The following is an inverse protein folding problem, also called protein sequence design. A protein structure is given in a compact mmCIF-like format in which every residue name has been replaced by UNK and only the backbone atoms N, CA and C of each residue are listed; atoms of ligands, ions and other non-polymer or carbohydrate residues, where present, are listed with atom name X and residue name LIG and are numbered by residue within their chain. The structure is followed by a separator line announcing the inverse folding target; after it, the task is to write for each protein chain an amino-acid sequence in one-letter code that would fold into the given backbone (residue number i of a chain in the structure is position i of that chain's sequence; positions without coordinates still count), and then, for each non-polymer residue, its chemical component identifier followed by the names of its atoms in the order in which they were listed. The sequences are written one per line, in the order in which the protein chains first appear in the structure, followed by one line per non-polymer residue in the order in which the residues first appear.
data_IF_508391465912
#
_entry.id   IF_508391465912
#
_cell.length_a   1.000
_cell.length_b   1.000
_cell.length_c   1.000
_cell.angle_alpha   90.00
_cell.angle_beta   90.00
_cell.angle_gamma   90.00
#
_symmetry.space_group_name_H-M   'P 1'
#
loop_
_entity.id
_entity.type
_entity.pdbx_description
1 polymer ?
#
# COMPACT_ATOMS: atom_id res chain seq x y z
N UNK A 1 47.37 30.89 -15.20
CA UNK A 1 47.22 28.79 -15.05
C UNK A 1 46.85 28.60 -16.23
N UNK A 2 47.10 27.29 -17.09
CA UNK A 2 47.09 26.56 -17.95
C UNK A 2 45.67 26.22 -18.27
N UNK A 3 44.46 26.14 -18.73
CA UNK A 3 43.42 25.30 -18.36
C UNK A 3 43.34 23.89 -18.20
N UNK A 4 44.10 23.30 -19.12
CA UNK A 4 44.69 21.95 -18.61
C UNK A 4 44.96 21.51 -17.84
N UNK A 5 45.98 22.09 -16.98
CA UNK A 5 46.54 22.00 -15.92
C UNK A 5 44.75 22.21 -14.90
N UNK A 6 44.38 23.37 -15.00
CA UNK A 6 42.97 23.32 -14.19
C UNK A 6 42.13 22.65 -14.49
N UNK A 7 42.33 21.76 -15.32
CA UNK A 7 40.80 20.72 -15.33
C UNK A 7 41.72 19.47 -14.63
N UNK A 8 42.81 19.42 -15.34
CA UNK A 8 43.32 17.98 -14.71
C UNK A 8 43.70 17.96 -13.35
N UNK A 9 43.57 19.77 -12.11
CA UNK A 9 43.91 19.66 -10.66
C UNK A 9 42.17 19.78 -10.35
N UNK A 10 40.95 20.15 -10.73
CA UNK A 10 39.76 19.97 -10.73
C UNK A 10 39.24 18.32 -10.57
N UNK A 11 39.76 17.64 -11.63
CA UNK A 11 39.52 16.15 -11.89
C UNK A 11 40.23 15.49 -10.45
N UNK A 12 41.17 15.78 -10.25
CA UNK A 12 42.25 15.06 -8.82
C UNK A 12 41.38 15.39 -7.75
N UNK A 13 40.84 16.92 -7.78
CA UNK A 13 40.14 17.09 -6.73
C UNK A 13 38.65 16.11 -6.27
N UNK A 14 38.47 16.18 -7.68
CA UNK A 14 36.63 15.32 -7.15
C UNK A 14 36.76 13.83 -7.54
N UNK A 15 38.21 13.25 -7.63
CA UNK A 15 38.33 12.05 -7.47
C UNK A 15 38.50 11.82 -6.05
N UNK A 16 39.58 12.75 -5.47
CA UNK A 16 39.91 12.46 -4.08
C UNK A 16 38.37 12.70 -3.31
N UNK A 17 37.13 13.49 -3.42
CA UNK A 17 36.45 13.68 -2.83
C UNK A 17 35.42 12.87 -2.55
N UNK A 18 35.40 12.21 -4.42
CA UNK A 18 34.93 10.92 -3.84
C UNK A 18 35.30 9.84 -3.38
N UNK A 19 36.49 9.41 -3.32
CA UNK A 19 37.10 8.45 -2.96
C UNK A 19 36.99 8.85 -0.73
N UNK A 20 36.72 9.89 -0.22
CA UNK A 20 36.87 10.06 1.02
C UNK A 20 34.92 9.82 1.38
N UNK A 21 33.78 10.56 0.53
CA UNK A 21 32.70 9.97 0.37
C UNK A 21 32.44 9.40 0.71
N UNK A 22 33.64 8.40 -0.85
CA UNK A 22 32.88 6.75 -0.48
C UNK A 22 33.59 5.66 0.92
N UNK A 23 34.67 5.90 1.19
CA UNK A 23 35.09 5.73 2.21
C UNK A 23 34.20 5.78 3.54
N UNK A 24 33.46 7.18 4.01
CA UNK A 24 32.49 7.51 5.15
C UNK A 24 31.32 6.89 4.57
N UNK A 25 30.44 6.83 3.34
CA UNK A 25 29.43 6.20 2.84
C UNK A 25 29.73 4.68 3.45
N UNK A 26 30.69 3.90 2.89
CA UNK A 26 30.95 2.22 3.46
C UNK A 26 30.88 2.23 4.85
N UNK A 27 31.38 3.05 5.24
CA UNK A 27 31.83 3.02 7.17
C UNK A 27 30.12 3.04 7.30
N UNK A 28 29.71 3.95 7.53
CA UNK A 28 28.37 3.98 7.43
C UNK A 28 27.77 3.24 6.80
N UNK A 29 27.51 2.34 6.23
CA UNK A 29 26.84 1.15 5.55
C UNK A 29 27.47 -0.41 6.62
N UNK A 30 28.38 -0.15 6.32
CA UNK A 30 29.21 -1.76 7.10
C UNK A 30 28.60 -1.60 8.97
N UNK A 31 28.34 -0.36 9.40
CA UNK A 31 28.57 -0.05 10.91
C UNK A 31 27.37 0.63 11.41
N UNK A 32 27.13 1.96 10.88
CA UNK A 32 25.99 2.70 11.22
C UNK A 32 24.55 2.96 10.54
N UNK A 33 24.80 1.47 9.65
CA UNK A 33 23.30 1.11 8.78
C UNK A 33 22.07 1.99 9.38
N UNK A 34 21.69 1.81 10.28
CA UNK A 34 20.40 2.30 11.11
C UNK A 34 20.24 4.09 10.61
N UNK A 35 21.32 4.39 10.30
CA UNK A 35 21.51 5.94 10.26
C UNK A 35 21.08 6.47 8.85
N UNK A 36 21.33 5.45 7.90
CA UNK A 36 21.38 5.18 6.61
C UNK A 36 19.82 5.30 5.97
N UNK A 37 18.52 4.48 7.02
CA UNK A 37 17.50 4.76 6.78
C UNK A 37 16.52 5.57 6.72
N UNK A 38 15.50 5.44 5.69
CA UNK A 38 15.08 7.35 5.87
C UNK A 38 13.36 6.76 5.47
N UNK A 39 12.75 5.57 5.66
CA UNK A 39 11.76 5.40 6.04
C UNK A 39 10.84 5.87 6.81
N UNK A 40 9.18 5.34 6.64
CA UNK A 40 8.35 5.98 7.63
C UNK A 40 9.09 7.51 8.78
N UNK A 41 9.40 8.40 7.91
CA UNK A 41 9.99 9.69 8.33
C UNK A 41 8.47 10.84 8.15
N UNK A 42 7.52 10.39 7.52
CA UNK A 42 6.54 11.47 7.42
C UNK A 42 5.55 11.39 9.07
N UNK A 43 5.74 12.56 9.41
CA UNK A 43 4.12 13.09 10.58
C UNK A 43 3.14 12.46 10.20
N UNK A 44 2.55 11.65 11.55
CA UNK A 44 1.43 11.26 11.42
C UNK A 44 0.94 11.57 12.78
N UNK A 45 -0.23 11.19 13.44
CA UNK A 45 -0.58 10.76 14.39
C UNK A 45 -1.40 9.12 14.63
N UNK A 46 -1.40 8.91 15.42
CA UNK A 46 -2.44 7.07 15.40
C UNK A 46 -3.67 7.84 15.94
N UNK A 47 -4.66 7.61 15.22
CA UNK A 47 -5.99 7.97 15.59
C UNK A 47 -6.85 6.88 15.95
N UNK A 48 -6.63 5.40 16.20
CA UNK A 48 -7.22 4.54 16.52
C UNK A 48 -5.70 3.21 16.65
N UNK A 49 -5.93 2.68 17.87
CA UNK A 49 -5.35 1.36 18.09
C UNK A 49 -6.17 0.17 18.24
N UNK A 50 -5.97 -0.97 18.12
CA UNK A 50 -6.78 -2.27 17.89
C UNK A 50 -5.52 -3.40 17.62
N UNK A 51 -5.81 -4.22 18.56
CA UNK A 51 -4.84 -5.73 18.39
C UNK A 51 -4.95 -6.06 17.14
N UNK A 52 -4.31 -6.25 16.04
CA UNK A 52 -2.82 -5.88 15.77
C UNK A 52 -2.73 -4.56 15.15
N UNK A 53 -3.61 -3.74 15.03
CA UNK A 53 -4.22 -3.04 14.03
C UNK A 53 -3.94 -1.56 14.62
N UNK A 54 -3.21 -0.29 13.90
CA UNK A 54 -3.82 0.99 13.90
C UNK A 54 -3.79 1.28 12.70
N UNK A 55 -4.56 2.70 13.25
CA UNK A 55 -4.79 3.88 11.95
C UNK A 55 -4.39 4.95 12.13
N UNK A 56 -2.90 5.67 11.09
CA UNK A 56 -2.44 6.81 11.02
C UNK A 56 -3.20 7.97 10.34
N UNK A 57 -3.26 8.96 10.82
CA UNK A 57 -3.74 10.23 10.12
C UNK A 57 -2.61 10.94 9.28
N UNK A 58 -2.42 11.47 8.45
CA UNK A 58 -1.29 12.32 7.97
C UNK A 58 -1.77 13.54 7.64
N UNK A 59 -1.50 14.52 8.11
CA UNK A 59 -1.85 16.04 8.93
C UNK A 59 -1.31 16.64 7.22
N UNK A 60 -1.39 17.64 6.37
CA UNK A 60 -1.06 18.26 5.61
C UNK A 60 0.14 18.65 5.65
N UNK A 61 1.00 18.89 4.81
CA UNK A 61 2.74 18.67 4.82
C UNK A 61 3.08 20.82 5.22
N UNK A 62 3.49 21.12 6.63
CA UNK A 62 3.91 22.35 6.61
C UNK A 62 4.09 23.41 5.55
N UNK A 63 5.51 22.74 5.20
CA UNK A 63 6.23 23.15 3.67
C UNK A 63 5.15 23.98 2.54
N UNK A 64 5.91 25.06 1.93
CA UNK A 64 4.77 25.53 0.67
C UNK A 64 4.86 24.38 -0.52
N UNK A 65 6.07 23.42 -0.83
CA UNK A 65 6.69 22.89 -1.52
C UNK A 65 7.12 21.53 -1.05
N UNK A 66 6.62 20.44 -1.43
CA UNK A 66 7.36 19.15 -1.29
C UNK A 66 8.47 18.71 -2.15
N UNK A 67 9.47 17.90 -1.59
CA UNK A 67 10.30 17.68 -2.90
C UNK A 67 10.32 16.26 -3.06
N UNK A 68 10.00 15.67 -4.42
CA UNK A 68 9.98 14.49 -4.77
C UNK A 68 11.64 14.27 -5.96
N UNK A 69 11.26 12.81 -5.90
CA UNK A 69 12.72 12.22 -6.72
C UNK A 69 12.99 13.06 -8.12
N UNK A 70 14.48 13.17 -8.42
CA UNK A 70 14.66 14.18 -9.89
C UNK A 70 14.76 15.75 -9.29
N UNK A 71 14.67 16.20 -7.78
CA UNK A 71 14.56 17.39 -7.83
C UNK A 71 13.09 18.63 -8.16
N UNK A 72 12.15 17.31 -8.20
CA UNK A 72 10.66 17.85 -9.05
C UNK A 72 10.14 18.46 -7.72
N UNK A 73 9.22 19.42 -7.81
CA UNK A 73 8.54 20.26 -6.22
C UNK A 73 7.40 20.45 -6.68
N UNK A 74 6.27 19.99 -5.63
CA UNK A 74 4.88 19.70 -5.41
C UNK A 74 4.54 20.61 -5.01
N UNK A 75 3.48 21.92 -5.27
CA UNK A 75 3.11 22.56 -4.20
C UNK A 75 2.40 21.70 -3.40
N UNK A 76 2.22 22.76 -2.42
CA UNK A 76 1.23 22.21 -0.93
C UNK A 76 -0.11 22.69 -1.31
N UNK A 77 -1.22 22.06 -1.75
CA UNK A 77 -2.17 22.56 -2.02
C UNK A 77 -3.39 22.82 -0.35
N UNK A 78 -4.03 24.34 -0.48
CA UNK A 78 -4.65 24.70 0.88
C UNK A 78 -6.24 23.91 0.75
N UNK A 79 -6.88 23.88 -0.47
CA UNK A 79 -8.06 23.53 -0.63
C UNK A 79 -8.05 21.81 -0.91
N UNK A 80 -8.95 21.34 0.83
CA UNK A 80 -9.21 19.75 0.59
C UNK A 80 -10.13 19.41 0.18
N UNK A 81 -9.98 18.37 -0.59
CA UNK A 81 -10.88 17.05 -1.07
C UNK A 81 -11.83 17.07 0.42
N UNK A 82 -13.15 16.53 -0.25
CA UNK A 82 -14.13 16.42 1.50
C UNK A 82 -14.23 15.00 1.64
N UNK A 83 -13.63 13.61 0.71
CA UNK A 83 -13.93 12.65 0.21
C UNK A 83 -12.66 12.12 0.92
N UNK A 84 -12.14 11.93 2.54
CA UNK A 84 -11.08 11.14 2.65
C UNK A 84 -10.19 9.84 1.75
N UNK A 85 -9.00 9.83 1.65
CA UNK A 85 -8.13 8.77 1.24
C UNK A 85 -7.83 8.07 1.99
N UNK A 86 -8.41 6.73 2.40
CA UNK A 86 -7.67 5.40 2.85
C UNK A 86 -7.06 4.67 2.42
N UNK A 87 -5.22 4.94 2.76
CA UNK A 87 -4.39 3.56 2.11
C UNK A 87 -4.67 2.44 2.59
N UNK A 88 -4.54 1.18 2.22
CA UNK A 88 -5.06 -0.14 3.19
C UNK A 88 -3.47 -0.77 1.99
N UNK A 89 -2.51 -1.22 3.09
CA UNK A 89 -0.94 -2.02 2.70
C UNK A 89 -1.63 -3.67 2.61
N UNK A 90 -0.82 -4.31 1.72
CA UNK A 90 -0.86 -5.43 1.76
C UNK A 90 -0.44 -6.44 3.39
N UNK A 91 -0.79 -7.63 3.78
CA UNK A 91 0.20 -8.12 4.65
C UNK A 91 0.92 -8.16 4.52
N UNK A 92 1.81 -8.66 5.49
CA UNK A 92 3.23 -8.78 5.59
C UNK A 92 4.39 -8.20 5.03
N UNK A 93 3.32 -6.38 4.97
CA UNK A 93 4.65 -5.54 4.71
C UNK A 93 4.32 -4.60 5.32
N UNK A 94 5.48 -3.61 6.17
CA UNK A 94 5.51 -2.26 6.91
C UNK A 94 4.22 -1.50 6.06
N UNK A 95 4.06 -0.47 7.01
CA UNK A 95 3.57 0.93 6.58
C UNK A 95 4.31 2.02 5.33
N UNK A 96 5.76 1.59 5.73
CA UNK A 96 7.06 2.32 5.04
C UNK A 96 6.68 1.59 3.50
N UNK A 97 6.07 1.05 3.06
CA UNK A 97 4.94 0.66 1.41
C UNK A 97 4.54 2.00 1.04
N UNK A 98 4.17 2.39 2.03
CA UNK A 98 3.29 4.18 1.19
C UNK A 98 4.48 5.06 1.75
N UNK A 99 5.14 5.10 2.34
CA UNK A 99 6.32 6.14 2.89
C UNK A 99 7.65 5.82 3.02
N UNK A 100 8.25 5.05 1.87
CA UNK A 100 9.82 4.89 2.02
C UNK A 100 10.76 5.51 2.49
N UNK A 101 10.51 6.64 2.00
CA UNK A 101 11.68 7.89 1.73
C UNK A 101 10.52 9.18 1.90
N UNK A 102 11.79 10.29 2.09
CA UNK A 102 11.18 11.77 1.97
C UNK A 102 10.60 12.18 0.94
N UNK A 103 11.12 11.75 -0.46
CA UNK A 103 11.33 12.11 -1.63
C UNK A 103 10.38 11.28 -2.16
N UNK A 104 9.84 9.72 -1.69
CA UNK A 104 9.16 8.72 -2.43
C UNK A 104 7.79 8.15 -1.25
N UNK A 105 7.38 8.89 -0.93
CA UNK A 105 6.90 8.74 0.17
C UNK A 105 5.13 9.03 -0.19
N UNK A 106 4.56 8.55 -1.15
CA UNK A 106 3.07 8.42 -1.38
C UNK A 106 1.86 8.95 -0.29
N UNK A 107 1.79 8.70 1.13
CA UNK A 107 1.29 9.30 2.04
C UNK A 107 1.95 10.81 1.82
N UNK A 108 3.12 11.74 1.71
CA UNK A 108 3.13 12.94 1.69
C UNK A 108 2.87 14.10 0.48
N UNK A 109 3.34 12.86 -0.49
CA UNK A 109 2.27 13.31 -1.95
C UNK A 109 0.65 13.67 -1.61
N UNK A 110 -0.08 12.34 -1.57
CA UNK A 110 -1.62 12.98 -1.03
C UNK A 110 -1.94 13.14 -0.29
N UNK A 111 -1.14 13.94 0.86
CA UNK A 111 -1.24 15.30 1.79
C UNK A 111 -1.24 16.43 1.32
N UNK A 112 -0.33 16.42 0.41
CA UNK A 112 0.51 17.46 -0.08
C UNK A 112 -0.16 17.80 -1.48
N UNK A 113 -1.04 16.71 -2.08
CA UNK A 113 -2.35 16.92 -3.32
C UNK A 113 -3.64 17.76 -2.62
N UNK A 114 -4.19 17.85 -1.28
CA UNK A 114 -4.98 18.33 -0.74
C UNK A 114 -6.07 16.98 -0.18
N UNK A 115 -5.42 15.87 -0.05
CA UNK A 115 -6.27 14.45 0.27
C UNK A 115 -6.06 14.66 1.98
N UNK A 116 -7.12 13.83 2.63
CA UNK A 116 -6.80 13.68 3.91
C UNK A 116 -6.70 12.59 4.17
N UNK A 117 -5.60 12.00 4.33
CA UNK A 117 -4.71 10.60 4.25
C UNK A 117 -4.51 9.82 5.47
N UNK A 118 -5.63 9.07 5.36
CA UNK A 118 -5.18 7.25 6.15
C UNK A 118 -4.64 6.50 5.68
N UNK A 119 -3.67 5.70 6.60
CA UNK A 119 -2.90 4.78 6.02
C UNK A 119 -3.17 3.55 7.43
N UNK A 120 -4.05 2.39 6.82
CA UNK A 120 -3.94 1.25 7.77
C UNK A 120 -2.68 0.81 7.91
N UNK A 121 -2.05 0.24 9.51
CA UNK A 121 -0.88 -0.35 10.13
C UNK A 121 -1.57 -1.70 10.09
N UNK A 122 -1.80 -2.79 9.84
CA UNK A 122 -2.15 -4.08 10.25
C UNK A 122 -1.37 -4.39 11.43
N UNK A 123 -0.45 -3.67 11.64
CA UNK A 123 0.78 -4.17 12.90
C UNK A 123 1.50 -5.29 12.45
N UNK A 124 1.72 -5.58 13.51
CA UNK A 124 3.15 -7.10 14.00
C UNK A 124 2.41 -8.00 14.21
N UNK A 125 1.75 -9.17 13.47
CA UNK A 125 0.57 -10.26 13.51
C UNK A 125 1.67 -11.20 14.34
N UNK A 126 1.32 -11.70 15.82
CA UNK A 126 2.50 -12.56 16.07
C UNK A 126 0.93 -14.03 16.53
N UNK A 127 1.81 -14.90 17.08
CA UNK A 127 1.23 -16.15 16.89
C UNK A 127 -0.01 -16.47 17.71
N UNK A 128 -1.03 -15.77 18.39
CA UNK A 128 -2.10 -15.24 19.04
C UNK A 128 -2.57 -14.62 17.89
N UNK A 129 -2.25 -14.28 16.90
CA UNK A 129 -3.31 -14.07 15.62
C UNK A 129 -3.15 -14.91 14.28
N UNK A 130 -2.69 -16.05 14.88
CA UNK A 130 -2.70 -16.90 13.86
C UNK A 130 -4.24 -17.15 13.18
N UNK A 131 -5.20 -17.10 13.97
CA UNK A 131 -6.11 -17.76 13.71
C UNK A 131 -6.89 -16.92 13.12
N UNK A 132 -7.01 -15.44 12.89
CA UNK A 132 -6.92 -14.32 11.70
C UNK A 132 -7.03 -15.10 10.15
N UNK A 133 -7.98 -14.82 9.73
CA UNK A 133 -8.49 -14.89 8.27
C UNK A 133 -8.88 -13.61 7.40
N UNK A 134 -9.19 -13.57 6.25
CA UNK A 134 -9.63 -12.50 5.90
C UNK A 134 -10.69 -11.64 6.00
N UNK A 135 -11.61 -12.44 6.39
CA UNK A 135 -12.66 -11.78 7.14
C UNK A 135 -12.21 -10.97 8.06
N UNK A 136 -11.53 -11.50 9.27
CA UNK A 136 -11.29 -10.41 10.33
C UNK A 136 -10.49 -9.58 9.77
N UNK A 137 -9.68 -9.25 8.92
CA UNK A 137 -8.63 -8.57 8.37
C UNK A 137 -10.00 -7.81 7.39
N UNK A 138 -10.64 -7.77 6.69
CA UNK A 138 -11.72 -7.28 5.72
C UNK A 138 -12.60 -6.58 6.24
N UNK A 139 -12.97 -7.60 7.18
CA UNK A 139 -15.17 -7.16 7.62
C UNK A 139 -14.15 -6.31 8.84
N UNK A 140 -14.21 -6.58 9.85
CA UNK A 140 -13.99 -6.25 10.97
C UNK A 140 -12.81 -5.25 11.45
N UNK A 141 -11.35 -5.53 11.07
CA UNK A 141 -9.98 -4.69 11.16
C UNK A 141 -10.56 -3.69 10.55
N UNK A 142 -10.91 -3.71 9.22
CA UNK A 142 -11.09 -2.76 8.11
C UNK A 142 -12.08 -1.98 8.67
N UNK A 143 -13.37 -2.16 8.91
CA UNK A 143 -14.98 -1.86 9.38
C UNK A 143 -14.37 -0.86 10.56
N UNK A 144 -13.60 -1.36 11.76
CA UNK A 144 -13.17 -0.36 12.24
C UNK A 144 -12.51 0.66 12.07
N UNK A 145 -11.21 0.42 11.19
CA UNK A 145 -10.60 1.73 10.68
C UNK A 145 -11.83 3.14 10.16
N UNK A 146 -13.03 1.97 8.96
CA UNK A 146 -13.43 2.81 8.51
C UNK A 146 -14.13 3.89 9.15
N UNK A 147 -14.91 3.27 10.09
CA UNK A 147 -15.26 4.01 11.04
C UNK A 147 -15.03 5.01 11.88
N UNK A 148 -13.50 5.12 12.10
CA UNK A 148 -13.18 5.72 13.13
C UNK A 148 -12.78 6.73 11.90
N UNK A 149 -12.12 6.54 10.70
CA UNK A 149 -12.23 7.67 9.36
C UNK A 149 -12.80 8.46 9.33
N UNK A 150 -14.40 7.60 9.52
CA UNK A 150 -15.75 8.32 9.13
C UNK A 150 -16.18 9.80 10.29
N UNK A 151 -15.74 9.39 11.52
CA UNK A 151 -15.96 10.02 12.76
C UNK A 151 -15.20 11.55 12.90
N UNK A 152 -13.26 11.13 12.69
CA UNK A 152 -12.34 12.19 11.96
C UNK A 152 -12.34 12.68 11.31
N UNK A 153 -12.57 12.27 10.07
CA UNK A 153 -13.16 13.08 8.63
C UNK A 153 -14.11 14.10 8.87
N UNK A 154 -15.30 13.64 9.24
CA UNK A 154 -16.99 14.10 9.57
C UNK A 154 -17.44 13.42 8.10
N UNK A 155 -16.80 12.73 7.36
CA UNK A 155 -17.02 12.78 6.08
C UNK A 155 -18.25 11.08 6.26
N UNK A 156 -19.05 10.89 5.80
CA UNK A 156 -19.49 9.34 5.23
C UNK A 156 -18.59 8.80 4.11
N UNK A 157 -18.49 9.57 3.42
CA UNK A 157 -17.86 8.69 1.89
C UNK A 157 -16.49 8.51 2.16
N UNK A 158 -16.01 8.22 1.88
CA UNK A 158 -14.44 7.32 1.62
C UNK A 158 -13.99 6.97 0.33
N UNK A 159 -12.99 7.12 0.10
CA UNK A 159 -12.10 6.48 -1.10
C UNK A 159 -11.27 5.72 -0.70
N UNK A 160 -10.83 4.40 -0.83
CA UNK A 160 -9.94 3.25 -0.38
C UNK A 160 -8.68 3.27 -1.65
N UNK A 161 -7.61 3.33 -1.68
CA UNK A 161 -6.53 3.01 -2.41
C UNK A 161 -5.58 1.51 -1.95
N UNK A 162 -5.39 0.52 -2.44
CA UNK A 162 -5.23 -0.67 -2.03
C UNK A 162 -4.16 -1.19 -2.60
N UNK A 163 -2.49 -1.75 -2.06
CA UNK A 163 -2.02 -2.11 -2.95
C UNK A 163 -1.75 -4.18 -2.66
N UNK A 164 -1.77 -4.53 -3.88
CA UNK A 164 -1.68 -5.87 -3.44
C UNK A 164 -2.75 -6.54 -2.89
N UNK A 165 -2.63 -7.74 -2.04
CA UNK A 165 -3.31 -7.88 -0.92
C UNK A 165 -4.38 -6.60 -0.74
N UNK A 166 -3.82 -5.67 -0.11
CA UNK A 166 -4.50 -4.44 0.24
C UNK A 166 -5.60 -4.57 -0.59
N UNK A 167 -5.97 -4.09 -1.70
CA UNK A 167 -6.88 -3.90 -2.80
C UNK A 167 -7.73 -4.74 -2.67
N UNK A 168 -7.57 -6.23 -3.01
CA UNK A 168 -8.23 -7.37 -2.10
C UNK A 168 -8.90 -7.48 -1.02
N UNK A 169 -8.24 -6.88 -0.06
CA UNK A 169 -8.80 -6.75 1.23
C UNK A 169 -10.43 -5.74 1.36
N UNK A 170 -9.90 -4.77 0.47
CA UNK A 170 -10.64 -3.79 0.53
C UNK A 170 -12.00 -4.18 -0.79
N UNK A 171 -11.95 -4.88 -1.51
CA UNK A 171 -12.70 -5.49 -2.22
C UNK A 171 -13.29 -7.02 -1.85
N UNK A 172 -13.02 -7.54 -0.76
CA UNK A 172 -13.60 -8.44 0.38
C UNK A 172 -14.55 -7.78 1.01
N UNK A 173 -14.33 -6.52 1.59
CA UNK A 173 -14.72 -5.66 2.12
C UNK A 173 -16.15 -5.56 2.00
N UNK A 174 -15.78 -4.71 0.82
CA UNK A 174 -17.11 -4.22 0.14
C UNK A 174 -17.93 -5.16 -0.51
N UNK A 175 -17.60 -6.62 -1.08
CA UNK A 175 -18.42 -7.34 -1.12
C UNK A 175 -19.26 -8.41 -0.19
N UNK A 176 -18.58 -8.19 1.31
CA UNK A 176 -19.39 -8.56 2.41
C UNK A 176 -20.04 -7.52 2.93
N UNK A 177 -19.80 -6.47 2.94
CA UNK A 177 -20.66 -4.90 3.83
C UNK A 177 -21.81 -4.67 2.90
N UNK A 178 -21.40 -4.60 1.60
CA UNK A 178 -22.40 -3.92 0.55
C UNK A 178 -22.18 -2.02 0.78
N UNK A 179 -20.75 -1.65 1.37
CA UNK A 179 -21.12 -0.57 2.12
C UNK A 179 -21.53 0.90 1.08
N UNK A 180 -21.84 1.60 0.41
CA UNK A 180 -22.35 2.40 -0.62
C UNK A 180 -21.55 3.62 -0.25
N UNK A 181 -20.82 3.90 0.68
CA UNK A 181 -20.41 5.11 0.71
C UNK A 181 -18.76 4.56 0.65
N UNK A 182 -18.62 3.79 0.07
CA UNK A 182 -16.87 3.69 -0.52
C UNK A 182 -17.45 4.49 -2.27
N UNK A 183 -17.10 5.57 -1.89
CA UNK A 183 -17.13 6.03 -3.55
C UNK A 183 -16.02 5.94 -4.36
N UNK A 184 -14.85 5.48 -4.42
CA UNK A 184 -14.21 5.62 -5.07
C UNK A 184 -13.19 3.97 -4.53
N UNK A 185 -12.63 3.58 -5.61
CA UNK A 185 -11.85 2.07 -5.11
C UNK A 185 -10.86 2.02 -6.10
N UNK A 186 -9.61 2.38 -5.82
CA UNK A 186 -8.27 2.03 -6.50
C UNK A 186 -7.82 0.81 -6.27
N UNK A 187 -7.64 -0.33 -7.27
CA UNK A 187 -6.32 -0.93 -6.73
C UNK A 187 -4.81 -1.36 -7.50
N UNK A 188 -3.68 -1.31 -6.79
CA UNK A 188 -2.42 -1.63 -7.90
C UNK A 188 -2.09 -2.95 -7.33
N UNK A 189 -2.12 -3.73 -8.91
CA UNK A 189 -1.32 -4.88 -8.66
C UNK A 189 -1.93 -5.69 -7.90
N UNK A 190 -3.20 -5.90 -7.89
CA UNK A 190 -3.78 -6.60 -7.42
C UNK A 190 -4.47 -8.43 -7.66
N UNK A 191 -4.24 -9.20 -7.00
CA UNK A 191 -4.11 -10.35 -7.60
C UNK A 191 -5.60 -10.96 -7.58
N UNK A 192 -6.60 -10.52 -8.70
CA UNK A 192 -8.35 -11.15 -9.36
C UNK A 192 -7.69 -12.43 -9.30
N UNK A 193 -7.39 -12.56 -10.69
CA UNK A 193 -7.05 -13.90 -11.36
C UNK A 193 -6.05 -14.91 -11.12
N UNK A 194 -6.17 -15.45 -10.65
CA UNK A 194 -4.83 -16.17 -9.98
C UNK A 194 -4.44 -17.46 -11.19
N UNK A 195 -5.05 -17.73 -12.84
CA UNK A 195 -4.65 -18.39 -13.41
C UNK A 195 -5.16 -17.17 -14.80
N UNK A 196 -4.35 -16.04 -14.35
CA UNK A 196 -4.55 -15.06 -15.44
C UNK A 196 -3.17 -14.69 -16.50
N UNK A 197 -1.97 -15.93 -16.12
CA UNK A 197 -0.88 -15.65 -16.26
C UNK A 197 0.22 -15.59 -15.78
N UNK A 198 1.46 -15.70 -16.16
CA UNK A 198 2.80 -15.69 -15.43
C UNK A 198 3.11 -16.65 -14.45
N UNK A 199 4.17 -16.68 -13.44
CA UNK A 199 4.81 -17.68 -12.98
C UNK A 199 3.62 -18.14 -11.54
N UNK A 200 2.78 -17.21 -11.38
CA UNK A 200 1.77 -17.80 -9.91
C UNK A 200 0.40 -18.55 -10.71
N UNK A 201 0.16 -18.12 -11.90
CA UNK A 201 -1.11 -18.76 -12.72
C UNK A 201 -0.48 -20.35 -12.60
N UNK A 202 0.92 -20.77 -13.24
CA UNK A 202 1.44 -21.98 -13.18
C UNK A 202 1.49 -22.70 -11.71
N UNK A 203 2.38 -21.99 -11.23
CA UNK A 203 2.27 -22.66 -9.87
C UNK A 203 0.59 -22.93 -9.25
N UNK A 204 -0.04 -21.83 -9.10
CA UNK A 204 -1.86 -22.41 -8.59
C UNK A 204 -2.29 -23.29 -9.48
N UNK A 205 -2.13 -23.32 -10.92
CA UNK A 205 -2.54 -24.34 -11.87
C UNK A 205 -1.83 -25.91 -11.49
N UNK A 206 -0.65 -26.15 -11.07
CA UNK A 206 -0.04 -27.31 -10.56
C UNK A 206 -0.08 -27.90 -9.09
N UNK A 207 -1.04 -27.14 -8.33
CA UNK A 207 -1.21 -27.19 -7.12
C UNK A 207 -2.60 -27.76 -6.99
N UNK A 208 -3.43 -27.45 -8.10
CA UNK A 208 -5.30 -27.42 -8.06
C UNK A 208 -4.97 -28.54 -8.54
N UNK A 209 -4.36 -29.51 -9.42
CA UNK A 209 -4.77 -30.72 -9.55
C UNK A 209 -4.51 -32.04 -8.40
N UNK A 210 -3.60 -31.85 -7.84
CA UNK A 210 -3.58 -32.61 -6.34
C UNK A 210 -4.05 -32.45 -5.64
N UNK A 211 -4.43 -31.09 -4.98
CA UNK A 211 -5.64 -30.87 -4.29
C UNK A 211 -6.97 -30.75 -4.29
N UNK A 212 -7.42 -31.07 -5.81
CA UNK A 212 -8.66 -31.41 -6.44
C UNK A 212 -8.52 -33.02 -6.00
N UNK A 213 -7.58 -34.06 -6.45
CA UNK A 213 -7.33 -35.48 -5.76
C UNK A 213 -7.63 -35.75 -4.57
N UNK A 214 -6.93 -35.13 -3.63
CA UNK A 214 -7.25 -35.29 -2.72
C UNK A 214 -8.46 -35.10 -1.53
N UNK A 215 -8.95 -34.20 -2.13
CA UNK A 215 -10.35 -33.38 -1.63
C UNK A 215 -11.16 -34.33 -1.91
N UNK A 216 -11.21 -35.13 -3.49
CA UNK A 216 -12.37 -36.47 -3.93
C UNK A 216 -12.28 -37.51 -3.24
N UNK A 217 -10.92 -37.73 -2.93
CA UNK A 217 -10.96 -39.25 -1.97
C UNK A 217 -10.70 -39.48 -0.43
N UNK A 218 -10.58 -38.00 -0.13
CA UNK A 218 -9.92 -38.48 1.44
C UNK A 218 -11.15 -36.92 2.36
N UNK A 219 -12.13 -36.37 1.14
CA UNK A 219 -12.83 -34.98 2.43
C UNK A 219 -11.65 -33.92 2.33
N UNK A 220 -10.76 -34.35 2.72
CA UNK A 220 -9.40 -33.27 3.37
C UNK A 220 -9.47 -31.68 2.57
N UNK A 221 -8.95 -30.85 3.09
CA UNK A 221 -8.91 -29.47 2.84
C UNK A 221 -7.84 -29.48 4.09
N UNK A 222 -7.04 -28.26 2.78
CA UNK A 222 -6.12 -27.55 3.98
C UNK A 222 -6.72 -26.53 5.51
N UNK A 223 -8.43 -26.43 5.21
CA UNK A 223 -8.90 -25.54 6.19
C UNK A 223 -8.86 -26.70 7.15
N UNK A 224 -9.01 -27.69 7.49
CA UNK A 224 -9.11 -29.00 8.25
C UNK A 224 -7.97 -28.76 9.30
N UNK A 225 -6.68 -27.78 8.67
CA UNK A 225 -5.59 -27.98 9.64
C UNK A 225 -5.77 -26.90 10.40
N UNK A 226 -5.41 -26.69 11.65
CA UNK A 226 -5.10 -25.50 12.64
C UNK A 226 -4.01 -24.59 11.94
N UNK A 227 -4.89 -23.77 12.00
CA UNK A 227 -3.91 -22.11 11.42
C UNK A 227 -2.76 -21.99 11.89
N UNK A 228 -2.55 -21.77 13.14
CA UNK A 228 -1.68 -21.54 13.82
C UNK A 228 -0.20 -22.96 13.33
N UNK A 229 -0.57 -23.70 12.35
CA UNK A 229 0.64 -24.89 11.95
C UNK A 229 1.13 -23.65 10.66
N UNK A 230 -0.02 -22.98 10.01
CA UNK A 230 0.42 -21.96 8.79
C UNK A 230 0.88 -20.71 8.95
N UNK A 231 1.41 -20.77 10.56
CA UNK A 231 1.56 -19.08 10.75
C UNK A 231 3.33 -18.83 9.91
N UNK A 232 3.14 -18.08 8.88
CA UNK A 232 4.53 -18.16 8.02
C UNK A 232 5.42 -16.87 8.80
N UNK A 233 6.74 -16.98 9.34
CA UNK A 233 7.27 -15.97 10.06
C UNK A 233 7.72 -15.25 8.40
N UNK A 234 8.21 -13.92 8.93
CA UNK A 234 8.26 -12.47 7.94
C UNK A 234 9.58 -13.24 7.03
N UNK A 235 10.58 -13.76 7.67
CA UNK A 235 11.81 -14.33 6.64
C UNK A 235 11.56 -15.21 5.75
N UNK A 236 10.49 -15.69 5.84
CA UNK A 236 10.18 -16.53 4.89
C UNK A 236 9.02 -15.77 3.51
N UNK A 237 8.39 -14.72 3.61
CA UNK A 237 7.94 -13.74 3.27
C UNK A 237 8.86 -13.08 2.54
N UNK A 238 9.90 -12.36 2.93
CA UNK A 238 11.32 -11.96 2.55
C UNK A 238 11.97 -12.98 1.66
N UNK A 239 12.26 -14.00 2.06
CA UNK A 239 12.92 -15.19 1.31
C UNK A 239 11.78 -15.17 -0.27
N UNK A 240 10.72 -15.42 0.01
CA UNK A 240 9.62 -15.40 -1.42
C UNK A 240 9.95 -14.37 -2.14
N UNK A 241 9.68 -12.86 -1.54
CA UNK A 241 10.06 -11.60 -2.65
C UNK A 241 11.15 -11.81 -2.94
N UNK A 242 12.42 -11.84 -2.50
CA UNK A 242 13.43 -12.00 -3.03
C UNK A 242 13.76 -13.42 -4.30
N UNK A 243 13.18 -14.27 -3.97
CA UNK A 243 12.61 -14.96 -5.51
C UNK A 243 12.31 -14.45 -6.56
N UNK A 244 11.60 -13.96 -6.71
CA UNK A 244 10.76 -13.05 -7.56
C UNK A 244 11.88 -12.45 -8.62
N UNK A 245 12.80 -11.82 -8.20
CA UNK A 245 13.85 -10.93 -8.73
C UNK A 245 14.91 -11.59 -8.04
N UNK A 246 15.67 -12.67 -8.62
CA UNK A 246 17.10 -13.28 -7.78
C UNK A 246 18.44 -12.41 -8.55
N UNK A 247 18.00 -11.98 -9.74
CA UNK A 247 19.09 -10.78 -10.81
C UNK A 247 19.05 -9.79 -9.99
N UNK A 248 17.74 -8.98 -9.71
CA UNK A 248 18.01 -7.85 -9.87
C UNK A 248 18.60 -7.69 -7.70
N UNK A 249 18.50 -8.55 -7.60
CA UNK A 249 18.88 -8.52 -5.78
C UNK A 249 20.45 -8.52 -5.69
N UNK A 250 20.90 -9.48 -6.65
CA UNK A 250 22.67 -9.44 -6.90
C UNK A 250 23.30 -8.06 -7.56
N UNK A 251 22.46 -7.52 -8.64
CA UNK A 251 22.92 -6.10 -9.38
C UNK A 251 22.98 -5.20 -8.48
N UNK A 252 21.75 -5.26 -7.93
CA UNK A 252 21.45 -4.04 -6.26
C UNK A 252 22.89 -4.07 -5.53
N UNK A 253 23.31 -4.96 -4.94
CA UNK A 253 24.62 -5.20 -4.74
C UNK A 253 26.16 -4.32 -5.74
N UNK A 254 26.21 -5.12 -6.36
CA UNK A 254 27.05 -4.15 -7.53
C UNK A 254 27.23 -2.74 -7.97
N UNK A 255 25.76 -2.87 -8.18
CA UNK A 255 25.67 -1.02 -8.04
C UNK A 255 25.79 0.25 -6.89
N UNK A 256 25.47 -0.64 -5.72
CA UNK A 256 25.63 -0.10 -4.38
C UNK A 256 27.45 0.07 -4.56
N UNK A 257 28.14 -1.10 -4.58
CA UNK A 257 29.94 -0.72 -4.96
C UNK A 257 30.15 0.47 -5.59
N UNK A 258 29.69 -0.02 -6.97
CA UNK A 258 30.14 1.37 -7.90
C UNK A 258 30.02 2.93 -7.71
N UNK A 259 28.63 3.26 -6.29
CA UNK A 259 27.99 4.25 -6.23
C UNK A 259 28.21 4.53 -5.04
N UNK A 260 29.23 4.03 -3.77
CA UNK A 260 29.34 4.50 -2.45
C UNK A 260 29.75 5.74 -2.39
N UNK A 261 29.94 6.33 -3.59
CA UNK A 261 30.57 7.57 -3.42
C UNK A 261 28.89 8.96 -3.56
N UNK A 262 27.73 7.92 -3.81
CA UNK A 262 26.79 9.10 -3.75
C UNK A 262 25.62 8.67 -2.26
N UNK A 263 26.01 9.67 -1.56
CA UNK A 263 25.01 9.40 -0.47
C UNK A 263 23.60 8.84 -0.85
N UNK A 264 23.24 10.00 -1.59
CA UNK A 264 21.71 9.53 -1.81
C UNK A 264 21.15 8.41 -2.45
N UNK A 265 22.29 7.39 -3.00
CA UNK A 265 22.15 5.97 -3.65
C UNK A 265 22.04 5.57 -2.63
N UNK A 266 23.09 5.77 -1.51
CA UNK A 266 23.69 4.41 -0.62
C UNK A 266 22.66 4.58 0.40
N UNK A 267 21.97 5.80 0.72
CA UNK A 267 20.46 5.78 1.51
C UNK A 267 19.03 5.14 0.99
N UNK A 268 19.27 5.54 -0.44
CA UNK A 268 17.88 4.77 -1.18
C UNK A 268 18.36 3.35 -0.95
N UNK A 269 19.53 2.63 -1.59
CA UNK A 269 19.81 1.15 -1.38
C UNK A 269 19.52 0.78 0.02
N UNK A 270 19.78 1.50 1.18
CA UNK A 270 20.30 0.96 2.44
C UNK A 270 18.55 1.18 2.94
N UNK A 271 17.69 1.70 3.05
CA UNK A 271 16.03 2.40 2.84
C UNK A 271 15.33 1.06 2.19
N UNK A 272 16.01 0.79 1.49
CA UNK A 272 14.78 -0.47 0.37
C UNK A 272 14.98 -1.46 0.95
N UNK A 273 16.22 -1.82 1.21
CA UNK A 273 16.64 -2.98 1.13
C UNK A 273 16.53 -3.61 3.32
N UNK A 274 16.10 -2.11 3.78
CA UNK A 274 16.17 -2.16 5.02
C UNK A 274 14.52 -3.13 4.88
N UNK A 275 13.88 -2.15 4.47
CA UNK A 275 12.32 -2.50 4.22
C UNK A 275 11.69 -3.90 3.30
N UNK A 276 12.70 -4.42 2.71
CA UNK A 276 12.79 -5.87 2.05
C UNK A 276 13.27 -6.76 3.09
N UNK A 277 13.42 -6.39 4.24
CA UNK A 277 14.24 -7.50 5.06
C UNK A 277 13.63 -7.44 6.58
N UNK A 278 12.69 -6.86 6.51
CA UNK A 278 11.70 -6.90 7.80
C UNK A 278 10.32 -6.51 7.23
N UNK A 279 10.05 -7.84 6.49
CA UNK A 279 8.43 -8.14 5.72
C UNK A 279 8.20 -8.83 6.87
N UNK A 280 6.98 -8.76 7.31
CA UNK A 280 6.09 -8.90 8.62
C UNK A 280 5.65 -10.54 8.77
N UNK A 281 5.07 -11.00 9.65
CA UNK A 281 4.42 -12.21 9.47
C UNK A 281 3.25 -12.69 8.86
N UNK A 282 3.07 -13.44 8.44
CA UNK A 282 1.16 -14.21 7.93
C UNK A 282 0.97 -14.91 9.07
N UNK A 283 -0.22 -14.06 9.36
CA UNK A 283 -1.75 -15.27 10.38
C UNK A 283 -2.41 -16.54 9.62
N UNK A 284 -1.71 -17.38 10.42
CA UNK A 284 -2.26 -18.60 9.35
C UNK A 284 -3.44 -18.81 8.64
N UNK A 285 -4.73 -18.20 9.31
CA UNK A 285 -6.07 -17.82 8.97
C UNK A 285 -5.57 -17.54 7.35
N UNK A 286 -5.23 -16.39 7.31
CA UNK A 286 -5.03 -15.72 5.81
C UNK A 286 -4.43 -16.53 4.61
N UNK A 287 -3.03 -17.48 5.38
CA UNK A 287 -2.70 -18.55 4.34
C UNK A 287 -3.50 -19.62 3.89
N UNK A 288 -4.48 -19.91 4.82
CA UNK A 288 -5.28 -21.02 4.39
C UNK A 288 -6.67 -20.47 3.49
N UNK A 289 -6.62 -19.18 3.62
CA UNK A 289 -7.98 -18.26 2.70
C UNK A 289 -7.23 -18.21 2.09
N UNK A 290 -5.98 -17.43 1.29
CA UNK A 290 -5.13 -17.51 -0.14
C UNK A 290 -5.01 -18.36 -0.81
N UNK A 291 -4.48 -19.37 0.33
CA UNK A 291 -3.97 -21.16 -0.51
C UNK A 291 -5.36 -21.93 -1.39
N UNK A 292 -6.75 -21.87 -0.43
CA UNK A 292 -7.58 -22.43 -0.47
C UNK A 292 -8.58 -21.90 -1.30
N UNK A 293 -8.74 -20.42 -1.19
CA UNK A 293 -9.95 -19.67 -2.08
C UNK A 293 -9.62 -18.75 -3.00
N UNK A 294 -8.14 -18.74 -3.06
CA UNK A 294 -7.54 -17.67 -4.45
C UNK A 294 -6.58 -18.40 -5.09
N UNK A 295 -5.81 -19.46 -4.54
CA UNK A 295 -4.69 -20.22 -5.38
C UNK A 295 -5.14 -21.51 -6.25
N UNK A 296 -5.79 -22.43 -4.99
CA UNK A 296 -7.01 -23.81 -5.72
C UNK A 296 -8.03 -23.47 -6.50
N UNK A 297 -9.12 -22.81 -5.44
CA UNK A 297 -10.61 -22.50 -5.90
C UNK A 297 -10.47 -21.33 -6.81
N UNK A 298 -9.65 -20.17 -7.03
CA UNK A 298 -9.49 -19.08 -7.80
C UNK A 298 -11.33 -18.67 -7.44
N UNK A 299 -11.34 -18.23 -6.27
CA UNK A 299 -13.03 -17.97 -6.27
C UNK A 299 -13.02 -16.03 -6.33
N UNK A 300 -11.77 -15.38 -6.47
CA UNK A 300 -11.51 -13.82 -6.41
C UNK A 300 -12.15 -13.77 -7.99
N UNK A 301 -11.50 -14.41 -8.88
CA UNK A 301 -12.01 -14.68 -10.62
C UNK A 301 -13.31 -14.98 -10.98
N UNK A 302 -14.45 -15.08 -9.86
CA UNK A 302 -15.71 -15.52 -10.04
C UNK A 302 -16.45 -13.97 -9.48
N UNK A 303 -15.65 -14.09 -8.74
CA UNK A 303 -16.16 -12.45 -8.05
C UNK A 303 -17.15 -12.43 -7.12
N UNK A 304 -17.31 -14.28 -6.58
CA UNK A 304 -17.63 -14.78 -5.18
C UNK A 304 -16.93 -15.38 -4.28
N UNK A 305 -16.80 -14.76 -3.33
CA UNK A 305 -16.00 -15.64 -2.13
C UNK A 305 -16.70 -16.04 -1.09
N UNK A 306 -16.36 -17.49 -1.11
CA UNK A 306 -16.61 -18.22 0.43
C UNK A 306 -16.05 -17.91 1.32
N UNK A 307 -16.26 -16.87 3.21
CA UNK A 307 -15.83 -16.95 3.71
C UNK A 307 -16.69 -17.24 4.95
N UNK A 308 -16.17 -18.48 5.73
CA UNK A 308 -16.91 -18.40 6.68
C UNK A 308 -18.43 -18.60 6.61
N UNK A 309 -19.43 -18.12 7.36
CA UNK A 309 -20.64 -18.12 6.70
C UNK A 309 -21.25 -16.97 6.33
N UNK A 310 -20.47 -16.45 5.42
CA UNK A 310 -20.90 -14.91 4.35
C UNK A 310 -20.22 -15.48 2.80
N UNK A 311 -20.55 -14.59 2.17
CA UNK A 311 -20.64 -14.19 0.58
C UNK A 311 -19.49 -12.88 0.53
N UNK A 312 -18.29 -12.92 0.11
CA UNK A 312 -18.36 -11.35 -0.13
C UNK A 312 -18.48 -11.74 -1.64
N UNK A 313 -19.32 -10.54 -2.46
CA UNK A 313 -19.97 -10.66 -3.99
C UNK A 313 -19.56 -9.13 -4.48
N UNK A 314 -18.69 -9.80 -5.38
CA UNK A 314 -17.90 -8.08 -6.08
C UNK A 314 -19.24 -8.17 -7.22
N UNK A 315 -19.72 -8.52 -7.57
CA UNK A 315 -20.74 -8.05 -8.92
C UNK A 315 -22.00 -7.24 -8.30
N UNK A 316 -22.04 -6.72 -6.66
CA UNK A 316 -22.92 -5.89 -5.96
C UNK A 316 -22.13 -4.61 -6.19
N UNK A 317 -20.49 -4.51 -6.02
CA UNK A 317 -19.27 -3.23 -6.04
C UNK A 317 -19.93 -2.07 -7.25
N UNK A 318 -20.40 -1.11 -6.64
CA UNK A 318 -20.81 -0.25 -7.63
C UNK A 318 -20.31 1.35 -7.53
N UNK A 319 -18.92 1.18 -6.91
CA UNK A 319 -17.73 2.36 -6.58
C UNK A 319 -17.11 2.70 -7.99
N UNK A 320 -17.21 3.71 -7.85
CA UNK A 320 -15.56 4.23 -9.21
C UNK A 320 -14.71 3.50 -8.86
N UNK A 321 -13.82 2.95 -10.18
CA UNK A 321 -13.28 1.90 -10.12
C UNK A 321 -11.65 2.15 -11.01
N UNK A 322 -10.99 2.61 -10.35
CA UNK A 322 -9.63 2.60 -10.96
C UNK A 322 -8.31 1.64 -10.70
N UNK A 323 -7.64 0.79 -11.86
CA UNK A 323 -7.51 -0.60 -11.57
C UNK A 323 -5.83 0.09 -12.66
N UNK A 324 -4.59 -0.08 -11.51
CA UNK A 324 -3.19 -0.36 -12.00
C UNK A 324 -2.67 -1.43 -12.19
N UNK A 325 -1.52 -1.92 -13.37
CA UNK A 325 -1.14 -3.18 -13.16
C UNK A 325 0.42 -2.95 -13.81
N UNK A 326 1.48 -3.68 -12.96
CA UNK A 326 2.75 -3.13 -13.61
C UNK A 326 3.19 -3.79 -14.54
N UNK A 327 3.57 -3.10 -15.53
CA UNK A 327 4.26 -4.09 -17.13
C UNK A 327 5.09 -5.47 -17.06
N UNK A 328 6.00 -4.68 -15.95
CA UNK A 328 6.75 -6.17 -15.76
C UNK A 328 6.16 -6.82 -14.44
N UNK A 329 5.57 -7.00 -14.24
CA UNK A 329 5.12 -7.50 -12.65
C UNK A 329 4.98 -8.93 -13.19
N UNK A 330 5.96 -9.56 -12.28
CA UNK A 330 5.82 -11.02 -12.38
C UNK A 330 4.88 -11.91 -11.57
N UNK A 331 4.71 -11.37 -10.55
CA UNK A 331 3.77 -12.01 -9.50
C UNK A 331 2.48 -11.53 -9.55
N UNK A 332 1.88 -10.46 -10.96
CA UNK A 332 0.77 -10.11 -10.83
C UNK A 332 0.75 -9.32 -12.13
N UNK A 333 1.05 -10.10 -13.01
CA UNK A 333 0.63 -9.66 -14.80
C UNK A 333 -0.74 -9.47 -15.10
N UNK A 334 -0.87 -8.82 -15.73
CA UNK A 334 -1.72 -7.35 -16.07
C UNK A 334 -2.98 -8.00 -16.44
N UNK A 335 -2.80 -9.69 -16.86
CA UNK A 335 -4.26 -10.58 -16.89
C UNK A 335 -4.80 -11.31 -15.79
N UNK A 336 -3.99 -11.61 -14.76
CA UNK A 336 -4.24 -11.49 -13.18
C UNK A 336 -5.14 -10.09 -12.41
N UNK A 337 -4.52 -8.78 -12.90
CA UNK A 337 -5.30 -7.60 -12.06
C UNK A 337 -6.57 -7.14 -12.85
N UNK A 338 -6.60 -7.37 -14.44
CA UNK A 338 -7.58 -6.63 -14.80
C UNK A 338 -8.62 -7.24 -15.21
N UNK A 339 -9.10 -8.53 -14.72
CA UNK A 339 -10.28 -9.00 -14.37
C UNK A 339 -11.13 -8.47 -13.59
N UNK A 340 -10.82 -7.27 -12.12
CA UNK A 340 -11.49 -7.26 -11.61
C UNK A 340 -13.02 -6.19 -12.42
N UNK A 341 -12.04 -5.39 -13.49
CA UNK A 341 -13.01 -4.52 -14.89
C UNK A 341 -14.37 -5.37 -14.86
N UNK A 342 -14.37 -6.48 -15.13
CA UNK A 342 -15.67 -7.51 -15.60
C UNK A 342 -16.15 -7.76 -14.81
N UNK A 343 -15.73 -8.03 -13.54
CA UNK A 343 -16.80 -8.52 -12.55
C UNK A 343 -17.57 -7.30 -11.78
N UNK A 344 -17.13 -6.67 -11.11
CA UNK A 344 -18.22 -5.31 -10.41
C UNK A 344 -18.94 -4.44 -11.65
N UNK A 345 -19.94 -4.26 -10.61
CA UNK A 345 -21.13 -3.44 -11.70
C UNK A 345 -20.60 -2.19 -11.81
N UNK A 346 -19.55 -1.81 -10.87
CA UNK A 346 -19.12 -0.06 -11.60
C UNK A 346 -19.50 0.24 -12.53
N UNK A 347 -19.92 1.37 -13.01
CA UNK A 347 -20.62 1.93 -14.49
C UNK A 347 -18.92 3.41 -14.92
N UNK A 348 -18.03 3.41 -13.81
CA UNK A 348 -17.13 4.19 -14.17
C UNK A 348 -15.77 3.68 -13.64
N UNK A 349 -15.44 2.88 -14.63
CA UNK A 349 -14.18 2.06 -14.69
C UNK A 349 -12.99 2.13 -15.61
N UNK A 350 -11.71 2.57 -14.94
CA UNK A 350 -10.66 2.67 -15.65
C UNK A 350 -9.42 0.88 -15.87
N UNK A 351 -8.64 1.37 -16.13
CA UNK A 351 -7.55 0.20 -16.27
C UNK A 351 -6.27 0.64 -16.73
N UNK A 352 -5.07 0.64 -16.09
CA UNK A 352 -3.97 1.53 -16.49
C UNK A 352 -2.63 0.19 -16.33
N UNK A 353 -1.80 0.45 -17.45
CA UNK A 353 -0.37 -0.23 -17.34
C UNK A 353 0.55 0.67 -16.97
N UNK A 354 1.04 0.46 -15.71
CA UNK A 354 2.14 1.51 -15.36
C UNK A 354 3.60 0.87 -15.31
N UNK A 355 4.59 1.52 -15.39
CA UNK A 355 5.86 1.10 -15.49
C UNK A 355 6.58 0.39 -14.36
N UNK A 356 7.29 -0.70 -14.27
CA UNK A 356 7.91 -1.91 -13.40
C UNK A 356 7.14 -2.77 -12.97
N UNK A 357 7.88 -3.18 -11.76
CA UNK A 357 7.56 -4.32 -11.40
C UNK A 357 6.62 -4.60 -9.87
N UNK A 358 6.76 -5.49 -9.38
CA UNK A 358 5.25 -5.30 -8.12
C UNK A 358 5.46 -4.18 -7.33
N UNK A 359 6.73 -4.18 -6.98
CA UNK A 359 7.41 -3.24 -6.10
C UNK A 359 7.50 -1.97 -6.40
N UNK A 360 8.31 -2.07 -8.23
CA UNK A 360 7.91 -0.75 -8.88
C UNK A 360 7.01 -0.10 -8.73
N UNK A 361 5.81 -0.63 -9.13
CA UNK A 361 4.51 0.32 -9.77
C UNK A 361 3.82 1.13 -8.53
N UNK A 362 4.30 0.64 -7.29
CA UNK A 362 4.03 1.88 -6.42
C UNK A 362 5.21 2.67 -5.63
N UNK A 363 6.33 2.09 -5.71
CA UNK A 363 7.55 2.37 -4.72
C UNK A 363 8.73 2.92 -5.89
N UNK A 364 8.26 2.59 -6.96
CA UNK A 364 9.66 3.13 -8.25
C UNK A 364 9.49 4.59 -8.48
N UNK A 365 10.81 4.99 -9.00
CA UNK A 365 11.17 6.59 -9.47
C UNK A 365 9.80 7.15 -10.37
N UNK A 366 9.59 5.98 -11.33
CA UNK A 366 8.35 6.00 -12.46
C UNK A 366 7.30 6.15 -11.46
N UNK A 367 6.67 5.68 -10.41
CA UNK A 367 5.36 5.77 -9.88
C UNK A 367 4.45 6.88 -9.64
N UNK A 368 5.58 7.92 -9.27
CA UNK A 368 5.16 9.46 -9.41
C UNK A 368 3.81 9.74 -10.68
N UNK A 369 5.13 9.55 -11.75
CA UNK A 369 3.92 10.00 -13.41
C UNK A 369 2.92 8.97 -13.48
N UNK A 370 3.88 7.78 -13.24
CA UNK A 370 2.22 6.80 -14.20
C UNK A 370 1.50 6.44 -12.86
N UNK A 371 1.80 6.56 -11.65
CA UNK A 371 0.66 6.11 -10.61
C UNK A 371 -0.13 6.82 -10.17
N UNK A 372 0.37 7.97 -9.14
CA UNK A 372 0.34 9.07 -8.52
C UNK A 372 -0.45 9.90 -8.75
N UNK A 373 0.03 10.86 -9.78
CA UNK A 373 -0.22 11.59 -10.71
C UNK A 373 -1.45 11.31 -11.28
N UNK A 374 -1.66 10.35 -12.16
CA UNK A 374 -2.82 9.81 -12.68
C UNK A 374 -4.06 9.44 -11.62
N UNK A 375 -3.93 8.96 -9.99
CA UNK A 375 -4.74 8.71 -9.21
C UNK A 375 -5.15 10.15 -8.81
N UNK A 376 -4.42 11.24 -8.56
CA UNK A 376 -4.91 12.19 -8.39
C UNK A 376 -5.78 13.04 -9.14
N UNK A 377 -5.34 12.70 -10.64
CA UNK A 377 -6.26 13.48 -10.84
C UNK A 377 -7.78 13.20 -11.54
N UNK A 378 -7.64 11.58 -11.57
CA UNK A 378 -9.08 10.90 -11.18
C UNK A 378 -9.75 11.09 -10.26
N UNK A 379 -9.32 11.41 -9.01
CA UNK A 379 -9.77 11.36 -7.58
C UNK A 379 -10.32 12.80 -7.75
N UNK A 380 -9.39 13.94 -8.41
CA UNK A 380 -9.96 15.22 -8.20
C UNK A 380 -11.60 15.88 -8.51
N UNK A 381 -12.41 15.09 -9.79
CA UNK A 381 -13.16 15.10 -10.10
C UNK A 381 -14.43 14.45 -9.46
N UNK A 382 -13.84 13.24 -8.44
CA UNK A 382 -14.62 12.25 -7.58
C UNK A 382 -14.54 12.23 -6.12
N UNK A 383 -13.87 13.29 -5.54
CA UNK A 383 -13.58 13.15 -4.28
C UNK A 383 -14.69 14.52 -4.09
N UNK A 384 -15.76 14.56 -4.75
CA UNK A 384 -17.26 15.55 -4.09
C UNK A 384 -17.94 14.40 -3.32
N UNK A 385 -18.46 14.62 -2.17
CA UNK A 385 -19.21 14.55 -1.23
C UNK A 385 -20.80 13.95 -1.82
N UNK A 386 -21.06 12.72 -1.57
CA UNK A 386 -22.68 12.51 -1.89
C UNK A 386 -23.70 13.26 -1.26
N UNK A 387 -24.76 13.83 -2.31
CA UNK A 387 -26.09 15.02 -1.69
C UNK A 387 -26.16 14.24 0.17
N UNK A 388 -26.32 12.83 0.37
CA UNK A 388 -26.20 12.38 1.65
C UNK A 388 -25.26 13.52 2.82
N UNK A 389 -24.23 12.64 2.20
CA UNK A 389 -22.88 13.15 2.82
C UNK A 389 -22.80 14.46 3.08
N UNK A 390 -23.32 15.46 2.06
CA UNK A 390 -23.25 17.42 2.32
C UNK A 390 -24.18 17.43 3.34
N UNK A 391 -25.24 16.98 3.54
CA UNK A 391 -26.12 17.12 4.89
C UNK A 391 -25.69 16.74 6.31
N UNK A 392 -24.93 15.43 6.14
CA UNK A 392 -24.16 15.12 7.61
C UNK A 392 -22.87 16.67 8.03
N UNK A 393 -22.52 16.87 7.22
CA UNK A 393 -21.11 17.87 7.26
C UNK A 393 -21.42 18.86 7.17
N UNK A 394 -22.41 19.57 7.11
CA UNK A 394 -23.32 20.40 7.30
C UNK A 394 -24.15 20.61 8.31
N UNK A 395 -24.56 19.63 8.90
CA UNK A 395 -25.36 19.25 10.69
C UNK A 395 -23.95 19.38 11.32
N UNK A 396 -22.93 18.46 11.14
CA UNK A 396 -21.59 18.60 12.14
C UNK A 396 -20.63 20.17 12.52
N UNK A 397 -20.92 20.55 11.33
CA UNK A 397 -20.27 21.86 11.46
C UNK A 397 -21.10 22.83 12.56
N UNK A 398 -22.60 23.00 11.94
CA UNK A 398 -23.53 23.47 12.78
C UNK A 398 -23.22 23.16 14.22
N UNK A 399 -23.52 22.04 14.62
CA UNK A 399 -23.15 21.73 16.23
C UNK A 399 -21.55 21.95 16.30
N UNK A 400 -20.06 21.84 15.93
CA UNK A 400 -19.28 22.01 16.44
C UNK A 400 -19.20 23.74 16.57
N UNK A 401 -20.01 24.75 15.95
CA UNK A 401 -20.25 26.21 16.08
C UNK A 401 -21.18 26.34 17.35
N UNK A 402 -22.05 25.60 17.02
CA UNK A 402 -23.21 25.78 18.36
C UNK A 402 -22.46 25.26 19.81
N UNK A 403 -21.56 24.40 19.49
CA UNK A 403 -21.03 23.59 20.95
C UNK A 403 -19.97 24.96 21.36
N UNK A 404 -19.36 25.59 20.29
CA UNK A 404 -17.84 26.68 20.39
C UNK A 404 -18.41 27.58 21.24
N UNK A 405 -19.80 28.41 20.78
CA UNK A 405 -20.11 29.37 20.79
C UNK A 405 -20.83 29.39 22.53
N UNK A 406 -21.20 27.99 22.95
CA UNK A 406 -21.93 27.63 24.12
C UNK A 406 -20.60 27.83 24.94
N UNK A 407 -19.30 27.39 24.64
CA UNK A 407 -18.21 27.25 25.14
C UNK A 407 -17.73 28.59 25.72
N UNK A 408 -17.64 29.77 24.81
CA UNK A 408 -17.37 31.16 24.45
C UNK A 408 -18.08 31.89 25.48
N UNK A 409 -19.84 31.71 25.85
CA UNK A 409 -20.40 31.95 26.23
C UNK A 409 -20.38 31.64 28.17
N UNK A 410 -19.93 30.71 27.95
CA UNK A 410 -20.00 29.99 29.69
C UNK A 410 -18.65 30.48 30.02
N UNK A 411 -17.45 30.69 29.06
CA UNK A 411 -16.22 31.53 30.11
C UNK A 411 -15.44 32.57 29.19
N UNK A 412 -15.99 33.61 29.16
CA UNK A 412 -15.42 34.98 28.34
C UNK A 412 -14.08 34.79 28.72
N UNK A 413 -13.47 34.08 29.16
CA UNK A 413 -11.55 34.06 29.23
C UNK A 413 -10.72 33.42 28.75
N UNK A 414 -11.46 32.44 27.68
CA UNK A 414 -11.26 31.65 26.65
C UNK A 414 -11.68 32.67 25.25
#
# INVERSE_FOLDING_TARGET
MNPVFRRALNVGLSANSRLASAADNAFDWLFLRETLVQSGLTSHEVILEADPMSLRYYPPPAEQFIELADNERVRVEHQRHPVPLVLVPPLGVTTESFDLMPHRSLVRYMAARGFHVYLIDWGKPQRRHAQLGMQDYAQHLMGDALAEVRRHSGSEDVTLMGWCMGGLLSLVYMGLTQDQHIRNLITIASPINMRGGGIVAKAATAMNAPAQLVRKFSGWRLHNLNPSRLHSPGWMTTLGFKLTDPIGSVTTYWDLLTKLWDRDFVESHSTTADYLNNMLDYPGGVIQDMMVKMAIDNQMATGRIEIRDAVADLTTITANLLVFAGKTDVLVPEGIASRIIDLVASKDKQFHVAPGGHMGVILGSKAVKSVWEPTVQWLSSRSQLSADGRQHSSTADMTARQARQRRIAEDPTL
#
